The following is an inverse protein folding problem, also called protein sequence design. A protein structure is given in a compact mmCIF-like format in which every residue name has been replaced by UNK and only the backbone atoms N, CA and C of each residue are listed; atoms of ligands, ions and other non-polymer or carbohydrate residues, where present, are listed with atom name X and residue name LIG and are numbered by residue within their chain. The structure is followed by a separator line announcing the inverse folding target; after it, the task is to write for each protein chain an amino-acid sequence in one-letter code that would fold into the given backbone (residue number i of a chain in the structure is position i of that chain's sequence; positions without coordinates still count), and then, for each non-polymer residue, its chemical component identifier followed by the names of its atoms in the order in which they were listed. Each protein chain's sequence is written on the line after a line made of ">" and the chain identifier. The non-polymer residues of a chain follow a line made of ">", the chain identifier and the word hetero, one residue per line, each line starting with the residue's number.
data_IF_181131587007
#
_entry.id   IF_181131587007
#
_cell.length_a   1.000
_cell.length_b   1.000
_cell.length_c   1.000
_cell.angle_alpha   90.00
_cell.angle_beta   90.00
_cell.angle_gamma   90.00
#
_symmetry.space_group_name_H-M   'P 1'
#
loop_
_entity.id
_entity.type
_entity.pdbx_description
1 polymer ?
#
# COMPACT_ATOMS: atom_id res chain seq x y z
N UNK A 1 -36.25 -31.96 18.51
CA UNK A 1 -34.74 -32.80 18.76
C UNK A 1 -34.56 -33.08 17.37
N UNK A 2 -33.50 -32.22 16.64
CA UNK A 2 -31.93 -32.42 16.79
C UNK A 2 -31.55 -33.72 15.98
N UNK A 3 -31.24 -33.37 14.75
CA UNK A 3 -29.96 -33.70 14.81
C UNK A 3 -28.91 -32.79 13.15
N UNK A 4 -28.42 -31.64 13.42
CA UNK A 4 -27.91 -31.13 11.72
C UNK A 4 -26.53 -32.00 11.51
N UNK A 5 -26.32 -31.66 10.29
CA UNK A 5 -24.65 -32.23 9.62
C UNK A 5 -24.80 -31.53 8.63
N UNK A 6 -24.15 -30.12 9.02
CA UNK A 6 -22.71 -28.98 8.19
C UNK A 6 -22.15 -29.94 7.21
N UNK A 7 -21.75 -29.54 6.27
CA UNK A 7 -20.71 -29.57 5.21
C UNK A 7 -20.27 -28.15 4.40
N UNK A 8 -19.77 -26.80 5.19
CA UNK A 8 -18.26 -26.74 4.31
C UNK A 8 -18.79 -25.28 3.51
N UNK A 9 -19.45 -24.48 2.79
CA UNK A 9 -19.34 -23.57 2.01
C UNK A 9 -18.16 -22.78 1.88
N UNK A 10 -17.07 -23.44 1.09
CA UNK A 10 -15.48 -22.71 0.93
C UNK A 10 -16.21 -21.63 -0.24
N UNK A 11 -16.15 -20.08 1.02
CA UNK A 11 -16.72 -19.20 -0.05
C UNK A 11 -14.76 -18.75 -0.39
N UNK A 12 -15.08 -18.76 -1.44
CA UNK A 12 -13.50 -18.10 -2.11
C UNK A 12 -13.87 -16.49 -1.73
N UNK A 13 -12.77 -16.08 -1.70
CA UNK A 13 -12.86 -14.60 -1.30
C UNK A 13 -12.18 -14.69 -2.93
N UNK A 14 -13.06 -13.44 -3.67
CA UNK A 14 -13.22 -13.03 -4.80
C UNK A 14 -12.73 -11.83 -4.28
N UNK A 15 -11.16 -11.32 -4.28
CA UNK A 15 -10.77 -10.29 -3.82
C UNK A 15 -10.33 -9.07 -4.76
N UNK A 16 -11.53 -8.68 -5.73
CA UNK A 16 -11.52 -7.69 -6.20
C UNK A 16 -10.65 -6.54 -6.02
N UNK A 17 -9.49 -6.66 -5.97
CA UNK A 17 -8.55 -5.40 -5.81
C UNK A 17 -8.93 -4.11 -7.37
N UNK A 18 -9.90 -3.35 -6.96
CA UNK A 18 -10.16 -2.19 -7.57
C UNK A 18 -8.87 -1.38 -7.57
N UNK A 19 -8.25 -1.04 -9.13
CA UNK A 19 -6.87 -0.69 -8.73
C UNK A 19 -6.86 1.51 -7.63
N UNK A 20 -7.67 1.62 -7.22
CA UNK A 20 -8.33 2.37 -5.82
C UNK A 20 -7.81 2.16 -4.85
N UNK A 21 -7.41 1.05 -4.49
CA UNK A 21 -6.82 -0.07 -3.42
C UNK A 21 -5.57 0.47 -3.31
N UNK A 22 -4.78 0.26 -4.37
CA UNK A 22 -3.26 0.66 -4.86
C UNK A 22 -3.24 2.00 -4.54
N UNK A 23 -3.79 2.95 -4.82
CA UNK A 23 -3.76 4.17 -4.81
C UNK A 23 -4.17 4.97 -3.16
N UNK A 24 -4.66 3.71 -1.82
CA UNK A 24 -4.95 4.46 -0.98
C UNK A 24 -4.10 4.32 0.08
N UNK A 25 -3.44 3.13 0.05
CA UNK A 25 -2.55 2.19 1.03
C UNK A 25 -1.34 2.37 0.84
N UNK A 26 0.21 1.67 1.59
CA UNK A 26 1.53 2.10 1.99
C UNK A 26 2.01 0.95 0.82
N UNK A 27 2.84 1.58 0.15
CA UNK A 27 3.31 0.65 -0.78
C UNK A 27 4.10 -1.06 -0.83
N UNK A 28 3.93 -1.66 -1.16
CA UNK A 28 4.65 -3.22 -0.59
C UNK A 28 6.01 -2.98 -0.85
N UNK A 29 6.73 -3.16 0.39
CA UNK A 29 7.97 -2.93 0.37
C UNK A 29 8.95 -4.25 -0.47
N UNK A 30 8.18 -5.35 -0.51
CA UNK A 30 8.74 -6.48 -1.49
C UNK A 30 8.49 -6.37 -3.24
N UNK A 31 7.57 -5.21 -3.22
CA UNK A 31 6.92 -4.82 -4.43
C UNK A 31 8.04 -3.85 -4.98
N UNK A 32 8.49 -3.34 -4.13
CA UNK A 32 9.69 -2.08 -4.16
C UNK A 32 11.20 -2.52 -4.73
N UNK A 33 11.08 -3.47 -3.51
CA UNK A 33 12.57 -4.15 -3.67
C UNK A 33 12.85 -4.99 -5.24
N UNK A 34 12.03 -4.92 -6.19
CA UNK A 34 12.05 -5.83 -7.51
C UNK A 34 13.07 -5.21 -8.17
N UNK A 35 12.78 -3.38 -7.75
CA UNK A 35 13.70 -2.51 -9.22
C UNK A 35 14.25 -1.34 -8.32
N UNK A 36 14.49 -1.20 -6.69
CA UNK A 36 15.87 -0.40 -6.02
C UNK A 36 16.43 -1.21 -4.74
N UNK A 37 17.17 -1.13 -4.71
CA UNK A 37 17.76 -1.25 -2.90
C UNK A 37 17.04 -0.57 -1.48
N UNK A 38 17.28 -1.36 -0.85
CA UNK A 38 16.65 -1.04 0.69
C UNK A 38 16.79 0.74 1.10
N UNK A 39 18.11 1.05 1.19
CA UNK A 39 18.86 2.42 1.23
C UNK A 39 18.24 3.53 0.44
N UNK A 40 17.57 3.18 -0.39
CA UNK A 40 16.25 3.89 -1.37
C UNK A 40 15.76 4.00 -0.74
N UNK A 41 14.52 3.66 -0.02
CA UNK A 41 13.36 3.51 0.49
C UNK A 41 13.12 3.40 2.24
N UNK A 42 14.53 3.00 2.66
CA UNK A 42 14.12 2.12 4.11
C UNK A 42 13.60 3.40 5.40
N UNK A 43 14.74 4.75 5.23
CA UNK A 43 13.55 5.60 5.86
C UNK A 43 12.22 6.19 5.90
N UNK A 44 11.77 5.66 4.60
CA UNK A 44 9.94 6.06 4.03
C UNK A 44 9.39 5.33 4.50
N UNK A 45 9.86 3.93 5.82
CA UNK A 45 8.80 3.18 6.40
C UNK A 45 7.29 3.53 6.68
N UNK A 46 6.44 3.48 6.80
CA UNK A 46 5.37 3.85 7.62
C UNK A 46 5.21 2.84 9.05
N UNK A 47 5.65 3.72 10.29
CA UNK A 47 5.24 3.33 11.66
C UNK A 47 3.87 2.12 12.03
N UNK A 48 3.15 2.79 11.31
CA UNK A 48 1.74 1.82 11.52
C UNK A 48 1.44 0.56 11.03
N UNK A 49 2.08 0.22 9.52
CA UNK A 49 1.45 -0.62 8.20
C UNK A 49 3.02 -1.43 8.24
N UNK A 50 4.21 -0.90 8.38
CA UNK A 50 5.42 -1.63 8.33
C UNK A 50 6.14 -1.24 6.88
N UNK A 51 4.84 -0.68 5.99
CA UNK A 51 5.06 -0.89 4.10
C UNK A 51 5.50 0.28 4.40
N UNK A 52 6.34 0.40 2.64
CA UNK A 52 6.83 2.04 2.05
C UNK A 52 5.21 3.41 2.45
N UNK A 53 5.88 3.94 2.92
CA UNK A 53 4.39 5.15 2.94
C UNK A 53 4.30 6.21 1.49
N UNK A 54 3.23 5.47 1.54
CA UNK A 54 2.30 6.31 0.46
C UNK A 54 1.70 7.59 0.97
N UNK A 55 1.31 8.95 0.14
CA UNK A 55 1.00 9.92 0.74
C UNK A 55 1.82 10.51 1.99
N UNK A 56 2.90 10.20 2.12
CA UNK A 56 3.52 10.14 3.44
C UNK A 56 3.56 11.82 4.08
N UNK A 57 3.24 11.31 5.56
CA UNK A 57 3.33 12.56 6.84
C UNK A 57 4.70 11.95 7.44
N UNK A 58 4.93 12.94 8.23
CA UNK A 58 6.12 13.14 9.73
C UNK A 58 5.30 13.34 10.38
N UNK A 59 5.16 12.90 12.04
CA UNK A 59 4.51 13.59 12.85
C UNK A 59 5.56 14.56 13.33
N UNK A 60 5.27 15.13 14.19
CA UNK A 60 6.10 16.54 14.66
C UNK A 60 5.67 16.59 16.10
N UNK A 61 5.07 16.23 16.49
CA UNK A 61 3.98 16.27 17.98
C UNK A 61 5.34 16.79 19.16
N UNK A 62 5.33 18.00 19.96
CA UNK A 62 6.07 18.53 20.97
C UNK A 62 6.63 17.45 21.64
N UNK A 63 6.03 16.40 22.30
CA UNK A 63 6.28 15.04 22.92
C UNK A 63 7.22 14.22 22.10
N UNK A 64 7.72 14.17 20.80
CA UNK A 64 8.34 13.63 20.47
C UNK A 64 9.70 14.36 19.47
N UNK A 65 10.16 15.56 20.02
CA UNK A 65 10.91 16.21 19.66
C UNK A 65 12.65 15.37 19.62
N UNK A 66 12.72 14.76 20.61
CA UNK A 66 14.03 14.23 20.73
C UNK A 66 14.21 12.60 20.18
N UNK A 67 13.31 12.16 19.79
CA UNK A 67 13.51 10.86 19.04
C UNK A 67 14.15 11.15 17.95
N UNK A 68 15.25 10.37 17.84
CA UNK A 68 15.92 9.91 16.51
C UNK A 68 15.48 8.92 15.36
N UNK A 69 14.21 8.58 15.81
CA UNK A 69 13.59 7.79 15.17
C UNK A 69 12.52 8.17 14.23
N UNK A 70 12.09 7.35 12.85
CA UNK A 70 11.80 7.27 11.65
C UNK A 70 10.13 7.86 13.02
N UNK A 71 9.02 9.06 12.88
CA UNK A 71 8.32 9.27 12.87
C UNK A 71 7.25 9.67 11.68
N UNK A 72 7.68 8.40 10.86
CA UNK A 72 7.13 8.66 8.98
C UNK A 72 5.96 7.82 8.87
N UNK A 73 4.76 8.33 9.06
CA UNK A 73 3.67 7.35 8.31
C UNK A 73 3.05 7.98 7.40
N UNK A 74 2.46 6.85 6.49
CA UNK A 74 1.47 7.01 5.14
C UNK A 74 0.02 7.52 5.91
N UNK A 75 -0.32 8.69 5.33
CA UNK A 75 -1.68 9.85 5.44
C UNK A 75 -2.98 8.63 5.71
N UNK A 76 -3.20 7.63 4.77
CA UNK A 76 -4.28 7.14 5.16
C UNK A 76 -4.09 6.20 6.35
N UNK A 77 -3.15 5.53 6.50
CA UNK A 77 -3.03 4.45 7.61
C UNK A 77 -2.93 5.66 9.36
N UNK A 78 -2.33 6.67 9.34
CA UNK A 78 -2.92 7.75 10.03
C UNK A 78 -4.14 8.11 10.33
N UNK A 79 -4.67 8.23 9.18
CA UNK A 79 -6.35 8.72 9.19
C UNK A 79 -7.24 7.22 10.03
N UNK A 80 -6.87 6.55 9.78
CA UNK A 80 -7.48 5.19 9.91
C UNK A 80 -6.82 4.75 11.65
N UNK A 81 -6.01 4.86 11.79
CA UNK A 81 -5.22 4.77 12.91
C UNK A 81 -6.32 5.56 14.05
N UNK A 82 -6.32 6.66 13.96
CA UNK A 82 -6.72 7.86 14.66
C UNK A 82 -8.36 7.73 14.51
N UNK A 83 -8.94 7.06 13.91
CA UNK A 83 -10.53 6.62 13.90
C UNK A 83 -10.53 5.59 14.62
N UNK A 84 -9.68 4.91 15.09
CA UNK A 84 -9.94 3.72 15.43
C UNK A 84 -9.48 3.42 17.19
N UNK A 85 -8.66 4.60 17.12
CA UNK A 85 -7.60 4.91 19.02
C UNK A 85 -7.83 6.00 19.03
N UNK A 86 -9.24 7.24 19.29
CA UNK A 86 -9.38 8.14 20.08
C UNK A 86 -8.53 8.89 19.26
N UNK A 87 -8.52 9.12 18.09
CA UNK A 87 -7.24 10.32 17.85
C UNK A 87 -6.36 9.90 18.66
N UNK A 88 -5.86 9.14 19.58
CA UNK A 88 -4.21 8.86 20.05
C UNK A 88 -2.79 8.65 19.14
N UNK A 89 -2.16 9.31 19.68
CA UNK A 89 -0.87 9.54 19.10
C UNK A 89 -0.52 8.06 18.38
N UNK A 90 0.14 7.71 17.09
CA UNK A 90 0.85 6.13 16.70
C UNK A 90 2.00 5.83 18.05
N UNK A 91 3.21 7.03 18.53
CA UNK A 91 3.96 6.71 18.71
C UNK A 91 3.91 6.39 20.24
N UNK A 92 2.99 7.22 21.33
CA UNK A 92 3.03 7.19 22.86
C UNK A 92 1.68 8.13 22.65
N UNK A 93 0.34 7.15 23.50
CA UNK A 93 -0.86 8.01 24.17
C UNK A 93 -0.32 9.56 24.63
N UNK A 94 -0.98 10.20 23.59
CA UNK A 94 -1.44 11.89 23.55
C UNK A 94 -2.28 12.34 22.54
N UNK A 95 -2.94 13.29 23.19
CA UNK A 95 -4.09 14.00 22.21
C UNK A 95 -2.90 15.44 21.24
N UNK A 96 -3.87 16.00 20.56
CA UNK A 96 -3.17 16.93 19.96
C UNK A 96 -2.56 17.01 18.80
N UNK A 97 -2.12 15.49 17.99
CA UNK A 97 -1.53 14.89 17.08
C UNK A 97 -1.14 16.53 16.36
N UNK A 98 0.32 16.59 15.87
CA UNK A 98 0.58 17.52 14.71
C UNK A 98 1.57 16.48 13.65
N UNK A 99 1.18 17.21 12.34
CA UNK A 99 2.14 16.66 11.67
C UNK A 99 2.42 17.28 10.53
N UNK A 100 3.21 17.11 9.46
CA UNK A 100 3.66 18.03 8.30
C UNK A 100 3.86 16.79 6.75
N UNK A 101 3.63 17.35 5.83
CA UNK A 101 3.70 16.60 4.49
C UNK A 101 5.26 16.82 3.92
N UNK A 102 5.44 15.91 4.10
CA UNK A 102 7.29 16.66 3.27
C UNK A 102 7.09 16.12 1.91
N UNK A 103 7.26 17.47 0.91
CA UNK A 103 7.02 16.81 -0.54
C UNK A 103 8.24 17.28 -1.05
N UNK A 104 9.38 16.86 -0.28
CA UNK A 104 10.41 16.18 -0.81
C UNK A 104 10.54 14.83 -0.94
N UNK A 105 10.36 14.18 0.13
CA UNK A 105 10.57 12.98 0.48
C UNK A 105 9.56 12.16 -0.17
N UNK A 106 7.82 13.03 -0.42
CA UNK A 106 6.90 12.34 -1.21
C UNK A 106 7.62 11.99 -2.91
N UNK A 107 8.44 13.07 -2.96
CA UNK A 107 9.27 13.53 -4.83
C UNK A 107 9.82 11.74 -4.99
N UNK A 108 10.94 11.99 -3.64
CA UNK A 108 11.55 10.94 -3.66
C UNK A 108 11.18 9.27 -3.96
N UNK A 109 9.85 9.22 -3.14
CA UNK A 109 8.95 7.69 -3.33
C UNK A 109 8.29 7.80 -4.67
N UNK A 110 7.89 9.02 -5.04
CA UNK A 110 7.30 8.91 -6.46
C UNK A 110 8.23 8.66 -7.46
N UNK A 111 9.54 8.85 -7.18
CA UNK A 111 10.90 8.65 -8.30
C UNK A 111 10.93 7.54 -8.38
N UNK A 112 11.00 6.32 -7.45
CA UNK A 112 11.15 5.04 -7.20
C UNK A 112 10.57 4.14 -8.51
N UNK A 113 11.85 3.53 -9.27
CA UNK A 113 11.35 2.36 -9.87
C UNK A 113 10.21 1.08 -9.87
N UNK A 114 9.59 0.59 -10.05
CA UNK A 114 8.68 -0.03 -9.70
C UNK A 114 8.09 -1.08 -10.98
N UNK A 115 7.67 -2.44 -11.03
CA UNK A 115 6.65 -3.11 -12.06
C UNK A 115 5.45 -2.85 -11.97
N UNK A 116 4.81 -3.41 -12.75
CA UNK A 116 3.10 -3.40 -12.06
C UNK A 116 2.46 -4.45 -10.72
N UNK A 117 1.88 -3.52 -10.09
CA UNK A 117 1.22 -4.52 -8.70
C UNK A 117 0.90 -5.13 -8.96
N UNK A 118 -0.20 -5.52 -9.94
CA UNK A 118 -1.20 -6.47 -10.74
C UNK A 118 -0.15 -7.52 -10.98
N UNK A 119 0.69 -7.51 -11.78
CA UNK A 119 2.17 -8.14 -12.17
C UNK A 119 2.38 -8.86 -11.21
N UNK A 120 3.32 -8.30 -10.35
CA UNK A 120 3.96 -8.28 -8.91
C UNK A 120 3.23 -9.66 -7.94
N UNK A 121 1.66 -9.14 -8.25
CA UNK A 121 0.54 -9.96 -7.19
C UNK A 121 0.45 -11.82 -7.96
N UNK A 122 -0.22 -11.76 -9.71
CA UNK A 122 -0.10 -12.41 -10.22
C UNK A 122 1.00 -13.52 -10.30
N UNK A 123 2.29 -13.05 -9.95
CA UNK A 123 3.76 -13.84 -10.04
C UNK A 123 4.03 -14.18 -8.59
N UNK A 124 3.35 -13.41 -7.57
CA UNK A 124 3.54 -14.15 -6.49
C UNK A 124 2.57 -14.89 -5.82
N UNK A 125 1.43 -15.63 -6.69
CA UNK A 125 0.10 -16.36 -6.47
C UNK A 125 0.77 -17.42 -7.21
N UNK A 126 1.43 -17.33 -7.97
CA UNK A 126 1.67 -18.60 -9.08
C UNK A 126 0.49 -18.92 -10.33
N UNK A 127 -0.01 -17.81 -9.94
CA UNK A 127 -0.99 -17.92 -10.91
C UNK A 127 -0.98 -17.62 -12.53
N UNK A 128 0.20 -18.57 -12.94
CA UNK A 128 -0.14 -18.33 -14.24
C UNK A 128 -0.52 -19.13 -15.18
N UNK A 129 -1.56 -19.51 -14.37
CA UNK A 129 -2.74 -20.21 -15.17
C UNK A 129 -4.37 -19.96 -15.60
N UNK A 130 -4.53 -18.84 -15.09
CA UNK A 130 -5.62 -18.00 -15.21
C UNK A 130 -6.16 -17.19 -16.69
N UNK A 131 -5.12 -16.63 -17.15
CA UNK A 131 -4.57 -15.31 -18.23
C UNK A 131 -3.69 -16.28 -18.91
N UNK A 132 -3.87 -17.10 -19.88
CA UNK A 132 -3.00 -17.76 -20.55
C UNK A 132 -2.67 -16.04 -21.73
N UNK A 133 -1.28 -15.62 -21.59
CA UNK A 133 -0.75 -14.84 -22.33
C UNK A 133 -1.10 -13.57 -22.01
N UNK A 134 -1.53 -13.12 -20.97
CA UNK A 134 -1.81 -11.40 -21.03
C UNK A 134 -0.77 -11.01 -19.79
N UNK A 135 0.37 -10.24 -20.48
CA UNK A 135 1.49 -9.95 -19.37
C UNK A 135 1.47 -8.76 -19.72
N UNK A 136 1.74 -7.90 -17.78
CA UNK A 136 1.79 -6.74 -17.76
C UNK A 136 3.81 -6.52 -18.38
N UNK A 137 3.87 -5.51 -18.99
CA UNK A 137 5.65 -5.20 -18.21
C UNK A 137 6.47 -3.97 -18.27
N UNK A 138 4.94 -3.39 -17.79
CA UNK A 138 5.26 -2.02 -17.27
C UNK A 138 6.38 -1.66 -15.94
N UNK A 139 7.45 -0.95 -16.62
CA UNK A 139 8.33 -0.60 -15.49
C UNK A 139 8.75 0.68 -15.43
N UNK A 140 8.42 1.52 -14.49
CA UNK A 140 8.39 3.12 -14.42
C UNK A 140 8.43 3.51 -12.71
N UNK A 141 8.22 5.08 -12.69
CA UNK A 141 8.08 5.34 -11.71
C UNK A 141 7.03 4.90 -10.99
N UNK A 142 6.99 5.26 -9.63
CA UNK A 142 5.81 5.28 -8.88
C UNK A 142 4.46 6.38 -9.08
N UNK A 143 5.03 7.42 -9.39
CA UNK A 143 4.00 8.88 -9.82
C UNK A 143 3.70 8.65 -11.49
N UNK A 144 3.99 7.45 -12.10
CA UNK A 144 3.46 7.14 -13.43
C UNK A 144 2.53 6.24 -13.00
N UNK A 145 2.28 5.41 -12.34
CA UNK A 145 1.05 4.42 -11.39
C UNK A 145 -0.18 4.30 -11.84
N UNK A 146 -0.16 5.46 -11.44
CA UNK A 146 -2.14 5.53 -11.78
C UNK A 146 -2.47 6.19 -12.91
N UNK A 147 -1.26 6.78 -14.11
CA UNK A 147 -1.69 6.70 -15.35
C UNK A 147 -1.96 5.34 -15.86
N UNK A 148 -0.76 4.71 -15.20
CA UNK A 148 -0.82 3.06 -16.11
C UNK A 148 -1.72 2.19 -16.00
N UNK A 149 -2.32 2.18 -14.20
CA UNK A 149 -2.95 1.15 -14.21
C UNK A 149 -4.58 1.97 -14.87
N UNK A 150 -5.23 3.18 -14.68
CA UNK A 150 -5.86 3.98 -15.57
C UNK A 150 -6.64 3.51 -16.98
N UNK A 151 -5.16 3.80 -17.70
CA UNK A 151 -5.34 3.56 -19.20
C UNK A 151 -5.04 2.75 -20.12
N UNK A 152 -3.61 2.07 -19.23
CA UNK A 152 -2.68 1.53 -19.82
C UNK A 152 -2.26 -0.30 -19.75
N UNK A 153 -2.92 -0.33 -18.40
CA UNK A 153 -2.53 -1.87 -17.93
C UNK A 153 -3.34 -2.59 -18.23
N UNK A 154 -2.77 -3.49 -19.13
CA UNK A 154 -3.48 -4.73 -19.61
C UNK A 154 -4.22 -6.15 -18.83
N UNK A 155 -4.10 -5.85 -17.53
CA UNK A 155 -3.65 -6.97 -16.44
C UNK A 155 -5.01 -6.32 -15.35
N UNK A 156 -5.59 -5.04 -16.11
CA UNK A 156 -7.27 -4.19 -15.39
C UNK A 156 -8.11 -5.37 -16.19
N UNK A 157 -9.02 -5.84 -14.94
CA UNK A 157 -9.84 -6.62 -15.33
C UNK A 157 -10.74 -5.30 -15.46
N UNK A 158 -11.19 -5.15 -16.53
CA UNK A 158 -12.45 -4.27 -16.84
C UNK A 158 -13.42 -5.29 -16.78
N UNK A 159 -14.92 -4.65 -15.96
CA UNK A 159 -15.91 -5.41 -15.37
C UNK A 159 -16.95 -5.59 -16.41
N UNK A 160 -16.42 -5.90 -17.77
CA UNK A 160 -17.02 -6.21 -18.63
C UNK A 160 -17.10 -8.19 -19.54
N UNK A 161 -17.78 -8.37 -18.44
CA UNK A 161 -18.12 -9.96 -19.04
C UNK A 161 -19.59 -10.53 -18.01
N UNK A 162 -20.71 -9.75 -19.18
CA UNK A 162 -21.77 -9.91 -19.08
C UNK A 162 -22.77 -10.53 -18.26
#
# INVERSE_FOLDING_TARGET
>A
MSKVKNEKTTKGINTEITPVFVEQQCFDKNWILQLNQPEQFEHFICLICKQVANSLVELCCPQHKDIDESTIVGENCLKQFLKANSNSCPIQHHENIEYVRCTASQRHIGSLKVICPLQFQQESQGQNQRNEGIVCDFKGKIKELSDHLSNACPLKISDYAN
#
